data_IF_114885716646
#
_entry.id   IF_114885716646
#
_cell.length_a   1.000
_cell.length_b   1.000
_cell.length_c   1.000
_cell.angle_alpha   90.00
_cell.angle_beta   90.00
_cell.angle_gamma   90.00
#
_symmetry.space_group_name_H-M   'P 1'
#
loop_
_entity.id
_entity.type
_entity.pdbx_description
1 polymer ?
#
# COMPACT_ATOMS: atom_id res chain seq x y z
N UNK A 1 -7.13 19.30 4.57
CA UNK A 1 -5.51 18.84 4.76
C UNK A 1 -5.24 17.70 4.82
N UNK A 2 -5.65 16.50 5.66
CA UNK A 2 -5.11 14.94 5.72
C UNK A 2 -5.61 14.36 4.85
N UNK A 3 -6.69 14.23 4.34
CA UNK A 3 -7.14 13.48 2.80
C UNK A 3 -6.52 14.36 1.13
N UNK A 4 -5.59 15.48 1.59
CA UNK A 4 -5.12 15.88 0.77
C UNK A 4 -2.99 16.02 0.50
N UNK A 5 -2.79 15.56 1.89
CA UNK A 5 -1.54 15.17 1.92
C UNK A 5 -0.98 14.44 0.91
N UNK A 6 -1.27 12.97 0.58
CA UNK A 6 -1.14 11.91 -0.37
C UNK A 6 -0.92 12.49 -1.73
N UNK A 7 -1.70 13.72 -2.03
CA UNK A 7 -1.40 14.72 -3.33
C UNK A 7 -0.12 15.38 -3.83
N UNK A 8 0.58 15.58 -2.47
CA UNK A 8 1.83 16.34 -2.38
C UNK A 8 3.14 14.88 -1.78
N UNK A 9 2.60 13.87 -0.89
CA UNK A 9 3.82 13.40 -0.62
C UNK A 9 4.24 12.32 -1.41
N UNK A 10 2.99 11.66 -2.40
CA UNK A 10 3.53 11.03 -3.75
C UNK A 10 4.03 11.05 -4.37
N UNK A 11 4.62 12.34 -5.28
CA UNK A 11 5.34 12.76 -6.39
C UNK A 11 6.69 13.10 -5.49
N UNK A 12 6.67 13.92 -3.70
CA UNK A 12 7.65 14.40 -3.74
C UNK A 12 8.57 12.92 -3.24
N UNK A 13 7.75 11.80 -2.59
CA UNK A 13 8.58 10.41 -2.80
C UNK A 13 9.10 9.38 -3.98
N UNK A 14 7.80 9.41 -4.48
CA UNK A 14 8.23 8.79 -6.10
C UNK A 14 9.14 9.40 -7.12
N UNK A 15 9.25 10.48 -7.10
CA UNK A 15 9.89 11.06 -8.31
C UNK A 15 10.83 12.11 -7.91
N UNK A 16 10.86 12.94 -6.62
CA UNK A 16 11.93 13.79 -6.43
C UNK A 16 12.94 13.40 -5.51
N UNK A 17 12.77 12.40 -4.38
CA UNK A 17 13.51 11.53 -3.21
C UNK A 17 13.85 10.07 -3.52
N UNK A 18 13.67 9.89 -5.19
CA UNK A 18 14.04 8.45 -5.51
C UNK A 18 15.27 7.78 -4.71
N UNK A 19 15.87 8.57 -4.38
CA UNK A 19 17.31 8.03 -4.42
C UNK A 19 17.65 8.02 -2.92
N UNK A 20 16.74 8.37 -1.81
CA UNK A 20 16.40 8.19 -0.48
C UNK A 20 14.97 7.31 -0.31
N UNK A 21 14.25 6.72 -1.19
CA UNK A 21 12.98 6.15 -1.59
C UNK A 21 12.38 5.37 -0.09
N UNK A 22 13.17 4.11 0.29
CA UNK A 22 12.77 3.75 1.38
C UNK A 22 12.79 4.41 2.81
N UNK A 23 13.54 5.10 3.13
CA UNK A 23 13.38 6.43 4.06
C UNK A 23 12.01 7.68 3.81
N UNK A 24 12.33 7.96 2.63
CA UNK A 24 11.23 8.92 2.29
C UNK A 24 9.92 8.16 2.26
N UNK A 25 9.85 7.44 1.97
CA UNK A 25 8.14 6.30 2.07
C UNK A 25 8.03 6.18 4.13
N UNK A 26 9.16 5.80 4.47
CA UNK A 26 9.00 5.28 5.77
C UNK A 26 8.09 6.87 6.67
N UNK A 27 8.95 7.57 6.24
CA UNK A 27 8.58 9.21 6.85
C UNK A 27 7.13 9.78 6.42
N UNK A 28 7.23 9.66 5.44
CA UNK A 28 5.54 9.78 4.25
C UNK A 28 4.52 9.15 5.24
N UNK A 29 4.47 7.86 5.29
CA UNK A 29 3.65 6.70 5.95
C UNK A 29 3.78 7.05 7.30
N UNK A 30 4.59 7.11 8.40
CA UNK A 30 4.88 7.45 9.91
C UNK A 30 3.85 8.88 9.68
N UNK A 31 3.96 10.07 9.22
CA UNK A 31 3.32 10.73 9.34
C UNK A 31 1.41 10.94 9.26
N UNK A 32 1.51 10.45 8.11
CA UNK A 32 0.14 10.10 7.42
C UNK A 32 -0.51 8.89 8.48
N UNK A 33 0.32 7.65 8.74
CA UNK A 33 -0.35 6.82 9.70
C UNK A 33 -0.95 7.38 11.34
N UNK A 34 0.46 8.53 11.59
CA UNK A 34 0.41 8.82 12.90
C UNK A 34 -0.78 10.28 13.10
N UNK A 35 -1.15 11.00 11.74
CA UNK A 35 -2.38 11.94 11.88
C UNK A 35 -3.52 10.81 11.96
N UNK A 36 -3.69 9.68 11.45
CA UNK A 36 -4.78 8.70 11.43
C UNK A 36 -5.19 8.04 13.26
N UNK A 37 -3.90 7.96 13.65
CA UNK A 37 -4.08 7.65 15.11
C UNK A 37 -4.54 8.95 15.44
N UNK A 38 -3.89 10.22 15.73
CA UNK A 38 -4.29 11.30 16.37
C UNK A 38 -5.62 12.02 16.38
N UNK A 39 -6.16 11.67 15.46
CA UNK A 39 -7.58 12.59 14.72
C UNK A 39 -8.38 11.53 14.77
N UNK A 40 -8.40 10.09 14.36
CA UNK A 40 -9.31 9.26 13.61
C UNK A 40 -9.19 7.53 14.83
N UNK A 41 -8.81 7.80 16.02
CA UNK A 41 -8.55 6.57 16.71
C UNK A 41 -9.58 5.49 16.63
N UNK A 42 -10.92 6.75 17.24
CA UNK A 42 -11.92 5.76 17.64
C UNK A 42 -12.41 5.47 16.39
N UNK A 43 -12.53 5.45 15.24
CA UNK A 43 -13.06 4.76 14.26
C UNK A 43 -11.63 3.42 13.45
N UNK A 44 -10.34 3.90 13.72
CA UNK A 44 -9.34 2.75 13.69
C UNK A 44 -9.79 1.99 14.71
N UNK A 45 -9.88 2.71 16.08
CA UNK A 45 -9.82 1.25 16.65
C UNK A 45 -11.52 0.31 17.09
N UNK A 46 -12.13 1.03 16.06
CA UNK A 46 -13.87 0.02 15.85
C UNK A 46 -13.21 -1.18 14.47
N UNK A 47 -12.55 -0.85 13.74
CA UNK A 47 -12.30 -1.13 12.36
C UNK A 47 -11.15 -2.02 12.60
N UNK A 48 -9.92 -1.78 13.44
CA UNK A 48 -9.49 -3.02 13.69
C UNK A 48 -9.86 -4.10 14.57
N UNK A 49 -9.59 -5.54 14.17
CA UNK A 49 -10.03 -6.75 14.60
C UNK A 49 -8.86 -7.04 15.39
N UNK A 50 -7.91 -7.43 15.80
CA UNK A 50 -7.03 -7.79 16.15
C UNK A 50 -7.12 -9.19 16.83
N UNK A 51 -7.07 -10.56 16.27
CA UNK A 51 -7.38 -11.43 16.23
C UNK A 51 -5.91 -12.45 15.74
N UNK A 52 -6.15 -13.77 16.32
CA UNK A 52 -4.79 -14.99 15.96
C UNK A 52 -5.82 -14.70 13.55
N UNK A 53 -7.07 -15.09 14.39
CA UNK A 53 -7.78 -14.84 13.02
C UNK A 53 -7.62 -14.74 11.76
N UNK A 54 -7.17 -12.97 12.27
CA UNK A 54 -7.20 -11.82 11.62
C UNK A 54 -5.75 -12.01 10.62
N UNK A 55 -4.85 -12.03 11.69
CA UNK A 55 -3.69 -12.60 11.53
C UNK A 55 -3.12 -14.00 10.49
N UNK A 56 -3.97 -14.96 10.23
CA UNK A 56 -3.78 -15.88 9.86
C UNK A 56 -4.89 -15.58 8.20
N UNK A 57 -5.74 -14.84 8.66
CA UNK A 57 -6.21 -14.57 6.92
C UNK A 57 -5.93 -13.83 6.47
N UNK A 58 -4.82 -12.27 6.97
CA UNK A 58 -4.14 -11.57 6.61
C UNK A 58 -2.77 -12.13 5.50
N UNK A 59 -2.22 -13.63 6.42
CA UNK A 59 -1.11 -14.28 5.80
C UNK A 59 -1.55 -15.09 4.83
N UNK A 60 -2.45 -15.63 4.95
CA UNK A 60 -3.07 -16.76 3.52
C UNK A 60 -3.63 -16.22 2.73
N UNK A 61 -3.95 -14.61 2.89
CA UNK A 61 -4.17 -13.95 1.78
C UNK A 61 -3.15 -12.88 0.94
N UNK A 62 -2.32 -12.96 1.24
CA UNK A 62 -0.50 -12.51 0.76
C UNK A 62 -0.58 -13.37 -0.49
N UNK A 63 -0.54 -14.78 -0.45
CA UNK A 63 0.22 -15.49 -1.45
C UNK A 63 -0.91 -15.40 -2.43
N UNK A 64 -2.08 -15.82 -2.69
CA UNK A 64 -3.11 -15.38 -3.90
C UNK A 64 -2.54 -13.74 -4.51
N UNK A 65 -2.20 -12.71 -3.38
CA UNK A 65 -2.05 -11.54 -4.35
C UNK A 65 -1.22 -11.03 -4.79
N UNK A 66 0.33 -11.93 -4.06
CA UNK A 66 1.49 -12.33 -4.75
C UNK A 66 1.19 -12.79 -5.99
N UNK A 67 0.69 -13.87 -6.04
CA UNK A 67 0.20 -14.71 -7.48
C UNK A 67 0.13 -13.50 -8.39
N UNK A 68 -1.19 -12.58 -8.15
CA UNK A 68 -1.82 -11.68 -9.15
C UNK A 68 -0.52 -10.51 -9.54
N UNK A 69 0.78 -10.34 -8.68
CA UNK A 69 1.60 -9.46 -9.25
C UNK A 69 2.20 -10.44 -9.77
N UNK A 70 2.71 -11.64 -9.34
CA UNK A 70 3.20 -12.78 -10.63
C UNK A 70 2.69 -13.00 -11.97
N UNK A 71 1.43 -12.78 -12.22
CA UNK A 71 0.56 -13.04 -13.36
C UNK A 71 0.63 -11.49 -14.09
N UNK A 72 1.06 -10.38 -13.29
CA UNK A 72 0.93 -8.94 -13.60
C UNK A 72 2.15 -8.53 -14.34
N UNK A 73 3.33 -9.46 -13.55
CA UNK A 73 4.87 -9.15 -14.34
C UNK A 73 4.35 -9.87 -15.78
N UNK A 74 4.04 -11.38 -15.81
CA UNK A 74 3.82 -12.01 -17.54
C UNK A 74 3.53 -11.26 -18.30
N UNK A 75 2.32 -10.06 -17.81
CA UNK A 75 2.02 -9.35 -18.61
C UNK A 75 2.48 -8.56 -19.54
N UNK A 76 3.05 -7.80 -18.44
CA UNK A 76 3.29 -6.59 -18.47
C UNK A 76 5.26 -6.95 -19.18
N UNK A 77 5.57 -8.02 -19.40
CA UNK A 77 6.41 -8.82 -19.98
C UNK A 77 6.08 -8.90 -21.45
N UNK A 78 4.99 -9.33 -21.60
CA UNK A 78 4.52 -9.92 -22.54
C UNK A 78 3.81 -8.26 -23.63
N UNK A 79 3.92 -7.02 -23.18
CA UNK A 79 3.28 -5.62 -23.82
C UNK A 79 5.04 -4.87 -23.79
N UNK A 80 6.05 -5.31 -23.44
CA UNK A 80 7.30 -5.05 -23.62
C UNK A 80 7.43 -3.52 -22.36
N UNK A 81 6.88 -4.21 -21.07
CA UNK A 81 6.47 -3.14 -20.06
C UNK A 81 7.30 -3.03 -18.85
N UNK A 82 8.13 -3.78 -18.93
CA UNK A 82 9.37 -4.71 -17.93
C UNK A 82 9.96 -3.57 -17.24
N UNK A 83 10.29 -2.93 -17.84
CA UNK A 83 11.32 -1.55 -17.17
C UNK A 83 10.37 -0.71 -16.23
N UNK A 84 9.12 -0.57 -16.63
CA UNK A 84 8.41 0.16 -16.03
C UNK A 84 8.74 -0.89 -13.70
N UNK A 85 8.24 -1.71 -14.13
CA UNK A 85 8.06 -2.66 -12.87
C UNK A 85 9.36 -2.36 -12.04
N UNK A 86 10.76 -2.64 -12.96
CA UNK A 86 12.26 -2.14 -12.55
C UNK A 86 12.59 -1.16 -11.85
N UNK A 87 11.94 0.18 -12.67
CA UNK A 87 12.50 1.23 -11.84
C UNK A 87 11.93 1.22 -10.47
N UNK A 88 11.05 0.95 -9.75
CA UNK A 88 10.18 0.80 -8.53
C UNK A 88 11.21 0.13 -7.74
N UNK A 89 11.90 -0.98 -8.17
CA UNK A 89 12.65 -2.31 -7.25
C UNK A 89 14.21 -1.68 -7.32
N UNK A 90 14.83 -0.94 -8.20
CA UNK A 90 15.96 -0.09 -8.25
C UNK A 90 16.21 0.57 -6.93
N UNK A 91 15.02 1.65 -7.42
CA UNK A 91 14.78 3.17 -6.32
C UNK A 91 14.69 2.23 -5.26
N UNK A 92 13.95 0.74 -4.36
CA UNK A 92 13.97 0.17 -3.30
C UNK A 92 15.28 0.24 -2.81
N UNK A 93 15.97 -1.26 -3.78
CA UNK A 93 17.04 -1.71 -3.54
C UNK A 93 18.41 -0.39 -3.29
N UNK A 94 18.49 0.34 -3.99
CA UNK A 94 19.90 1.30 -4.23
C UNK A 94 19.50 2.12 -2.68
N UNK A 95 18.39 2.32 -2.31
CA UNK A 95 17.88 3.34 -0.68
C UNK A 95 17.85 2.83 0.37
N UNK A 96 18.35 1.43 0.02
CA UNK A 96 18.16 0.92 1.74
C UNK A 96 19.32 -0.26 1.87
N UNK A 97 19.33 -0.34 3.52
CA UNK A 97 20.21 -1.77 3.62
C UNK A 97 19.28 -2.62 3.77
N UNK A 98 19.90 -3.74 2.93
CA UNK A 98 18.85 -5.05 2.71
C UNK A 98 19.09 -6.08 4.03
N UNK A 99 19.75 -5.50 5.27
CA UNK A 99 19.33 -5.80 7.06
C UNK A 99 17.85 -4.72 7.39
N UNK A 100 18.07 -4.00 6.93
CA UNK A 100 17.01 -3.02 7.75
C UNK A 100 15.87 -2.82 6.58
N UNK A 101 15.62 -3.29 5.58
CA UNK A 101 14.88 -3.78 4.87
C UNK A 101 13.32 -3.81 5.32
N UNK A 102 13.54 -5.09 5.70
CA UNK A 102 12.05 -6.08 6.29
C UNK A 102 11.50 -5.06 7.00
N UNK A 103 12.23 -4.78 8.22
CA UNK A 103 11.87 -4.10 9.05
C UNK A 103 11.02 -2.99 8.38
N UNK A 104 11.62 -1.73 7.57
CA UNK A 104 10.92 -0.93 7.32
C UNK A 104 9.62 -0.99 6.21
N UNK A 105 9.64 -1.79 5.56
CA UNK A 105 8.51 -2.21 5.09
C UNK A 105 7.55 -2.13 6.12
N UNK A 106 8.16 -3.73 6.43
CA UNK A 106 6.81 -3.46 8.18
C UNK A 106 6.31 -2.31 8.16
N UNK A 107 6.56 -1.65 8.71
CA UNK A 107 6.27 0.27 9.07
C UNK A 107 5.46 0.61 8.12
N UNK A 108 6.15 0.48 6.85
CA UNK A 108 5.14 1.31 5.84
C UNK A 108 4.31 0.76 5.16
N UNK A 109 4.27 -0.60 5.34
CA UNK A 109 2.61 -1.20 5.09
C UNK A 109 1.77 -1.58 6.20
N UNK A 110 2.08 -1.29 7.17
CA UNK A 110 1.40 -1.46 8.28
C UNK A 110 0.54 0.60 8.63
N UNK A 111 1.46 1.12 8.37
CA UNK A 111 1.09 2.91 8.27
C UNK A 111 0.46 3.33 7.21
N UNK A 112 0.89 2.46 6.13
CA UNK A 112 -0.04 2.74 4.86
C UNK A 112 -1.56 2.36 4.57
N UNK A 113 -1.34 1.25 5.14
CA UNK A 113 -3.17 0.38 5.48
C UNK A 113 -3.89 1.30 6.83
N UNK A 114 -2.90 1.51 7.55
CA UNK A 114 -4.20 2.52 8.81
C UNK A 114 -4.38 3.66 8.10
N UNK A 115 -3.27 4.89 7.40
CA UNK A 115 -3.78 5.69 6.44
C UNK A 115 -4.93 5.44 5.77
N UNK A 116 -4.86 4.39 4.39
CA UNK A 116 -5.90 3.98 3.39
C UNK A 116 -7.26 3.53 3.56
N UNK A 117 -7.57 2.39 4.83
CA UNK A 117 -7.93 2.22 5.18
C UNK A 117 -8.59 2.37 6.82
N UNK A 118 -8.09 2.70 7.71
CA UNK A 118 -8.32 2.85 8.52
C UNK A 118 -8.86 4.47 8.80
N UNK A 119 -7.87 5.37 8.17
CA UNK A 119 -8.43 6.84 8.07
C UNK A 119 -8.95 7.05 6.95
N UNK A 120 -8.86 7.33 5.71
CA UNK A 120 -9.16 7.91 4.74
C UNK A 120 -10.25 7.12 4.54
N UNK A 121 -10.56 5.81 4.28
CA UNK A 121 -12.07 5.30 3.64
C UNK A 121 -12.82 5.24 4.97
N UNK A 122 -12.42 5.70 5.82
CA UNK A 122 -13.38 5.81 7.34
C UNK A 122 -13.88 7.22 7.31
N UNK A 123 -13.31 8.24 6.94
CA UNK A 123 -13.28 10.01 6.63
C UNK A 123 -14.66 9.45 5.13
N UNK A 124 -14.40 8.97 3.84
CA UNK A 124 -15.45 9.40 3.16
C UNK A 124 -16.54 8.62 3.20
N UNK A 125 -16.73 7.28 4.52
CA UNK A 125 -17.62 6.47 4.66
C UNK A 125 -18.78 7.46 5.89
N UNK A 126 -18.57 8.68 6.19
CA UNK A 126 -19.02 9.71 7.23
C UNK A 126 -19.89 10.28 5.82
N UNK A 127 -19.71 10.70 4.74
CA UNK A 127 -20.10 11.44 3.50
C UNK A 127 -20.49 11.10 2.35
N UNK A 128 -20.43 10.20 2.24
CA UNK A 128 -20.82 9.13 1.22
C UNK A 128 -21.19 7.62 1.34
N UNK A 129 -22.16 7.37 0.50
CA UNK A 129 -23.02 6.07 0.52
C UNK A 129 -21.69 5.26 0.51
N UNK A 130 -22.04 3.94 1.34
CA UNK A 130 -20.85 3.03 1.13
C UNK A 130 -20.08 2.33 0.17
N UNK A 131 -21.15 2.30 -1.16
CA UNK A 131 -20.08 1.90 -2.34
C UNK A 131 -19.35 2.73 -3.21
N UNK A 132 -19.77 4.43 -3.04
CA UNK A 132 -19.08 5.05 -3.16
C UNK A 132 -18.01 5.73 -2.40
N UNK A 133 -18.27 6.00 -1.12
CA UNK A 133 -16.69 5.84 -0.15
C UNK A 133 -15.99 4.63 -0.50
N UNK A 134 -16.02 3.66 -0.80
CA UNK A 134 -14.61 2.34 -1.72
C UNK A 134 -14.67 2.90 -2.43
N UNK A 135 -15.32 3.06 -3.72
CA UNK A 135 -14.42 3.57 -5.14
C UNK A 135 -13.82 4.46 -5.23
N UNK A 136 -14.62 5.80 -4.40
CA UNK A 136 -13.71 7.21 -4.31
C UNK A 136 -12.12 6.80 -3.44
N UNK A 137 -11.86 5.41 -2.40
CA UNK A 137 -10.81 5.44 -1.57
C UNK A 137 -9.66 4.74 -2.60
N UNK A 138 -10.17 3.59 -3.65
CA UNK A 138 -9.45 2.55 -4.57
C UNK A 138 -8.99 3.48 -5.54
N UNK A 139 -10.12 4.42 -6.22
CA UNK A 139 -9.56 5.30 -7.13
C UNK A 139 -8.61 6.33 -6.59
N UNK A 140 -8.84 7.12 -5.80
CA UNK A 140 -7.66 8.09 -5.24
C UNK A 140 -6.20 7.72 -4.58
N UNK A 141 -6.26 6.16 -3.76
CA UNK A 141 -5.33 5.31 -3.95
C UNK A 141 -4.48 5.72 -5.17
N UNK A 142 -5.33 4.84 -6.31
CA UNK A 142 -4.61 4.65 -7.16
C UNK A 142 -3.92 5.99 -8.01
N UNK A 143 -4.80 6.95 -8.05
CA UNK A 143 -4.75 8.30 -8.81
C UNK A 143 -3.09 9.14 -8.22
N UNK A 144 -2.96 8.97 -6.77
CA UNK A 144 -1.75 9.40 -6.25
C UNK A 144 -0.82 9.25 -6.89
N UNK A 145 -0.16 8.05 -7.69
CA UNK A 145 0.70 7.59 -8.26
C UNK A 145 0.50 7.78 -9.82
N UNK A 146 -0.48 8.83 -10.38
CA UNK A 146 -0.39 9.40 -11.71
C UNK A 146 0.78 9.97 -12.39
N UNK A 147 1.50 10.87 -11.02
CA UNK A 147 2.58 11.37 -11.24
C UNK A 147 4.45 10.75 -11.89
N UNK A 148 3.74 9.74 -11.19
CA UNK A 148 4.71 8.63 -12.09
C UNK A 148 5.02 8.43 -13.25
N UNK A 149 4.13 8.48 -13.87
CA UNK A 149 3.96 7.85 -15.60
C UNK A 149 3.86 6.44 -15.43
N UNK A 150 4.07 6.13 -14.60
CA UNK A 150 4.26 4.34 -15.03
C UNK A 150 2.88 3.35 -14.49
N UNK A 151 2.62 2.71 -15.89
CA UNK A 151 1.41 2.49 -15.81
C UNK A 151 1.33 0.83 -15.13
N UNK A 152 2.60 0.60 -14.92
CA UNK A 152 2.44 -1.03 -13.61
C UNK A 152 2.32 -0.65 -12.66
N UNK A 153 3.03 0.89 -12.27
CA UNK A 153 2.61 0.90 -11.07
C UNK A 153 1.38 1.64 -10.82
N UNK A 154 0.79 2.22 -11.28
CA UNK A 154 -1.10 2.58 -11.20
C UNK A 154 -1.93 1.30 -11.59
N UNK A 155 -1.73 0.13 -12.07
CA UNK A 155 -1.84 -0.91 -12.41
C UNK A 155 -2.13 -2.12 -11.12
N UNK A 156 -0.38 -1.92 -10.39
CA UNK A 156 -0.63 -2.54 -9.38
C UNK A 156 -1.16 -1.62 -8.05
N UNK A 157 -1.04 -0.15 -7.98
CA UNK A 157 -1.91 0.37 -7.12
C UNK A 157 -3.69 0.49 -7.15
N UNK A 158 -3.89 -0.18 -8.49
CA UNK A 158 -4.96 -0.44 -8.85
C UNK A 158 -5.99 -1.71 -8.06
N UNK A 159 -4.58 -2.90 -8.38
CA UNK A 159 -5.20 -4.01 -7.78
C UNK A 159 -5.29 -4.34 -6.13
N UNK A 160 -4.01 -3.42 -5.47
CA UNK A 160 -3.64 -2.96 -3.90
C UNK A 160 -5.15 -2.30 -3.36
N UNK A 161 -5.40 -1.39 -4.15
CA UNK A 161 -6.35 -0.53 -3.76
C UNK A 161 -7.90 -1.78 -3.66
N UNK A 162 -8.36 -2.35 -4.56
CA UNK A 162 -9.39 -3.06 -4.65
C UNK A 162 -9.07 -4.45 -3.55
N UNK A 163 -8.33 -5.36 -3.85
CA UNK A 163 -7.72 -6.02 -2.68
C UNK A 163 -7.76 -6.11 -1.16
N UNK A 164 -7.30 -4.99 -0.80
CA UNK A 164 -6.92 -4.40 0.59
C UNK A 164 -8.44 -3.71 1.13
N UNK A 165 -8.97 -2.77 -0.13
CA UNK A 165 -10.43 -2.76 0.23
C UNK A 165 -11.20 -3.79 0.71
N UNK A 166 -11.75 -4.79 -0.15
CA UNK A 166 -11.88 -5.81 0.03
C UNK A 166 -11.77 -6.75 1.66
N UNK A 167 -10.19 -6.84 1.70
CA UNK A 167 -10.07 -7.78 2.84
C UNK A 167 -10.26 -6.75 3.99
N UNK A 168 -9.88 -5.50 3.97
CA UNK A 168 -10.57 -4.38 5.48
C UNK A 168 -11.86 -4.76 5.79
N UNK A 169 -12.88 -4.62 4.47
CA UNK A 169 -14.13 -4.88 4.68
C UNK A 169 -14.85 -6.22 5.26
N UNK A 170 -13.96 -7.48 4.87
CA UNK A 170 -14.80 -8.65 5.24
C UNK A 170 -14.22 -9.26 6.65
N UNK A 171 -12.42 -8.65 6.81
CA UNK A 171 -11.80 -9.53 7.48
C UNK A 171 -11.42 -8.45 8.63
N UNK A 172 -11.71 -7.10 8.51
CA UNK A 172 -11.12 -5.84 9.25
C UNK A 172 -10.00 -5.24 9.01
N UNK A 173 -9.46 -4.28 9.67
CA UNK A 173 -8.10 -3.44 9.20
C UNK A 173 -6.62 -4.54 9.06
N UNK A 174 -7.01 -4.80 10.32
CA UNK A 174 -5.95 -6.00 10.89
C UNK A 174 -5.23 -7.24 10.17
N UNK A 175 -6.72 -7.49 9.19
CA UNK A 175 -5.91 -8.83 8.41
C UNK A 175 -5.35 -8.02 6.93
N UNK A 176 -5.90 -6.87 6.68
CA UNK A 176 -5.58 -5.93 5.52
C UNK A 176 -4.24 -5.49 5.73
N UNK A 177 -3.94 -5.01 7.26
CA UNK A 177 -2.46 -4.78 6.96
C UNK A 177 -1.37 -5.76 6.84
N UNK A 178 -1.78 -6.58 7.30
CA UNK A 178 -0.79 -7.99 7.51
C UNK A 178 -0.95 -8.81 6.98
N UNK A 179 -1.69 -8.55 5.36
CA UNK A 179 -1.86 -8.78 4.02
C UNK A 179 -1.16 -8.05 3.50
N UNK A 180 -1.00 -6.86 3.43
CA UNK A 180 -0.25 -5.75 2.60
C UNK A 180 1.26 -6.00 3.37
N UNK A 181 1.48 -5.68 4.25
CA UNK A 181 3.02 -6.31 5.24
C UNK A 181 3.53 -7.17 4.65
N UNK A 182 2.93 -8.91 4.37
CA UNK A 182 3.12 -10.12 4.30
C UNK A 182 3.70 -10.18 2.15
N UNK A 183 2.87 -9.31 1.60
CA UNK A 183 2.71 -9.13 0.39
C UNK A 183 4.19 -8.38 0.06
N UNK A 184 4.03 -6.64 0.86
CA UNK A 184 5.68 -6.50 0.69
C UNK A 184 6.77 -7.17 0.75
N UNK A 185 6.55 -8.16 1.59
CA UNK A 185 7.63 -9.05 2.13
C UNK A 185 8.14 -9.96 1.35
N UNK A 186 7.50 -10.21 0.68
CA UNK A 186 6.89 -11.51 -0.34
C UNK A 186 7.91 -11.34 -1.62
N UNK A 187 7.27 -9.59 -2.03
CA UNK A 187 7.48 -9.10 -3.37
C UNK A 187 8.83 -8.23 -3.60
N UNK A 188 9.47 -7.84 -2.55
CA UNK A 188 10.26 -7.17 -2.33
C UNK A 188 11.57 -8.11 -1.69
N UNK A 189 11.47 -9.18 -0.78
CA UNK A 189 12.41 -9.63 0.13
C UNK A 189 12.49 -11.12 0.24
N UNK A 190 11.68 -11.79 0.20
CA UNK A 190 11.47 -13.41 0.07
C UNK A 190 11.33 -14.11 -1.59
N UNK A 191 10.58 -13.55 -2.38
CA UNK A 191 10.15 -14.33 -3.74
C UNK A 191 10.51 -12.29 -4.24
N UNK A 192 11.23 -12.00 -4.76
CA UNK A 192 11.45 -10.61 -5.36
C UNK A 192 11.29 -10.49 -7.16
N UNK A 193 10.15 -10.08 -7.50
CA UNK A 193 9.64 -9.75 -8.20
C UNK A 193 10.42 -8.62 -9.80
N UNK A 194 11.16 -8.45 -8.75
CA UNK A 194 12.25 -7.22 -9.84
C UNK A 194 13.78 -6.81 -9.11
N UNK A 195 14.72 -7.01 -10.06
CA UNK A 195 15.96 -6.73 -9.48
C UNK A 195 16.53 -5.56 -8.67
#
# INVERSE_FOLDING_TARGET
MYLSLPIFLWPLVFVVLREVFITAMLLATLLLGTLTLLFYREKVHRNLRPTWKSALAGLILSFPLYGIFVFGKIFLTALNLQHSVSNVYTSIYLSSDATLLPFFLTIIGAMEELYWRGGQLAVLEERLKRIHAYMLSISYYTLVHIWTLNISLLLGALTIGIYMAITAKKLGLSASMICHVAWLLETIVLFPLGP
#
